data_IF_718484259690
#
_entry.id   IF_718484259690
#
_cell.length_a   1.000
_cell.length_b   1.000
_cell.length_c   1.000
_cell.angle_alpha   90.00
_cell.angle_beta   90.00
_cell.angle_gamma   90.00
#
_symmetry.space_group_name_H-M   'P 1'
#
loop_
_entity.id
_entity.type
_entity.pdbx_description
1 polymer ?
#
# COMPACT_ATOMS: atom_id res chain seq x y z
N UNK A 1 31.11 -69.59 56.28
CA UNK A 1 31.10 -68.13 56.84
C UNK A 1 32.41 -68.48 57.33
N UNK A 2 34.02 -68.37 56.81
CA UNK A 2 35.30 -69.16 56.78
C UNK A 2 35.34 -68.23 58.31
N UNK A 3 36.31 -69.02 59.36
CA UNK A 3 36.67 -68.56 60.68
C UNK A 3 37.26 -66.95 60.20
N UNK A 4 37.60 -66.76 58.87
CA UNK A 4 38.68 -65.57 58.58
C UNK A 4 37.87 -64.43 58.38
N UNK A 5 36.71 -64.46 57.93
CA UNK A 5 35.86 -63.43 57.04
C UNK A 5 35.03 -63.18 59.00
N UNK A 6 34.80 -63.76 59.98
CA UNK A 6 34.44 -63.51 60.99
C UNK A 6 35.51 -62.57 61.81
N UNK A 7 36.87 -62.62 61.52
CA UNK A 7 37.93 -61.81 62.42
C UNK A 7 38.18 -60.65 61.80
N UNK A 8 37.94 -60.37 60.23
CA UNK A 8 37.90 -59.11 59.99
C UNK A 8 36.82 -58.36 59.62
N UNK A 9 35.36 -58.59 59.91
CA UNK A 9 34.27 -58.10 60.72
C UNK A 9 34.45 -57.61 61.59
N UNK A 10 34.97 -58.70 62.92
CA UNK A 10 35.12 -57.82 64.27
C UNK A 10 36.01 -57.14 64.09
N UNK A 11 37.37 -56.76 63.26
CA UNK A 11 38.44 -56.45 63.13
C UNK A 11 37.78 -54.61 62.91
N UNK A 12 36.99 -54.76 61.41
CA UNK A 12 36.65 -53.40 60.88
C UNK A 12 35.61 -52.66 62.04
N UNK A 13 34.30 -53.60 62.76
CA UNK A 13 33.53 -53.20 63.11
C UNK A 13 34.52 -52.54 64.58
N UNK A 14 35.66 -53.23 65.22
CA UNK A 14 36.31 -52.58 66.27
C UNK A 14 36.97 -51.53 65.65
N UNK A 15 37.36 -51.22 64.56
CA UNK A 15 38.41 -50.07 64.05
C UNK A 15 37.20 -48.95 64.11
N UNK A 16 36.00 -49.12 63.48
CA UNK A 16 34.87 -47.69 63.05
C UNK A 16 34.38 -47.25 64.83
N UNK A 17 34.47 -48.44 65.70
CA UNK A 17 34.30 -47.68 67.50
C UNK A 17 35.05 -46.91 67.79
N UNK A 18 36.32 -47.58 67.53
CA UNK A 18 37.98 -46.74 67.90
C UNK A 18 37.91 -45.29 67.39
N UNK A 19 37.45 -45.14 65.55
CA UNK A 19 37.20 -43.52 64.76
C UNK A 19 36.00 -43.01 66.09
N UNK A 20 34.64 -43.55 66.13
CA UNK A 20 34.06 -42.79 67.14
C UNK A 20 33.88 -42.51 67.98
N UNK A 21 34.81 -43.36 69.07
CA UNK A 21 35.26 -43.03 70.27
C UNK A 21 36.21 -42.10 70.80
N UNK A 22 37.45 -42.08 69.39
CA UNK A 22 38.54 -41.51 70.15
C UNK A 22 38.63 -40.14 69.48
N UNK A 23 38.24 -39.49 68.61
CA UNK A 23 38.60 -38.52 67.95
C UNK A 23 37.22 -37.60 67.49
N UNK A 24 36.59 -37.10 68.81
CA UNK A 24 35.45 -36.11 68.72
C UNK A 24 35.75 -35.45 68.16
N UNK A 25 37.05 -34.68 67.68
CA UNK A 25 37.12 -33.14 67.62
C UNK A 25 37.59 -33.08 65.75
N UNK A 26 38.16 -34.29 64.99
CA UNK A 26 38.37 -34.15 63.93
C UNK A 26 37.30 -34.19 63.02
N UNK A 27 35.95 -34.72 63.12
CA UNK A 27 35.02 -34.80 62.69
C UNK A 27 34.23 -33.05 62.20
N UNK A 28 34.42 -32.49 63.70
CA UNK A 28 33.74 -31.15 63.95
C UNK A 28 35.23 -29.49 62.45
N UNK A 29 36.06 -30.43 62.70
CA UNK A 29 37.18 -29.57 62.20
C UNK A 29 37.10 -29.78 60.50
N UNK A 30 36.07 -30.89 59.95
CA UNK A 30 36.30 -31.02 58.32
C UNK A 30 35.02 -30.46 58.05
N UNK A 31 33.78 -30.68 58.70
CA UNK A 31 32.41 -30.14 58.84
C UNK A 31 32.92 -28.68 58.41
N UNK A 32 33.60 -28.15 59.11
CA UNK A 32 33.64 -26.82 59.13
C UNK A 32 34.41 -26.16 57.64
N UNK A 33 35.60 -27.12 57.92
CA UNK A 33 36.49 -26.96 56.57
C UNK A 33 35.12 -26.93 55.20
N UNK A 34 34.61 -28.01 55.25
CA UNK A 34 34.01 -28.11 54.03
C UNK A 34 32.94 -27.11 53.58
N UNK A 35 32.41 -26.81 55.04
CA UNK A 35 31.47 -25.67 54.81
C UNK A 35 31.74 -24.22 54.29
N UNK A 36 33.09 -24.05 54.89
CA UNK A 36 34.07 -22.57 54.21
C UNK A 36 34.10 -23.05 52.94
N UNK A 37 34.73 -23.97 52.28
CA UNK A 37 35.24 -24.07 51.41
C UNK A 37 33.52 -23.52 50.30
N UNK A 38 32.24 -24.41 50.44
CA UNK A 38 31.44 -23.48 49.54
C UNK A 38 30.46 -22.46 49.97
N UNK A 39 31.17 -21.84 50.97
CA UNK A 39 30.45 -20.30 50.95
C UNK A 39 30.58 -19.17 49.88
N UNK A 40 31.50 -19.63 49.12
CA UNK A 40 32.09 -18.75 47.95
C UNK A 40 31.15 -19.36 46.51
N UNK A 41 30.58 -20.50 46.62
CA UNK A 41 29.80 -21.20 45.42
C UNK A 41 28.93 -20.65 45.74
N UNK A 42 28.12 -20.83 46.86
CA UNK A 42 26.83 -20.01 47.00
C UNK A 42 26.39 -18.69 47.15
N UNK A 43 27.95 -17.49 47.48
CA UNK A 43 27.22 -16.67 46.84
C UNK A 43 27.79 -16.12 45.38
N UNK A 44 28.26 -17.44 44.74
CA UNK A 44 28.24 -16.86 43.28
C UNK A 44 27.21 -17.41 42.97
N UNK A 45 26.02 -18.72 43.43
CA UNK A 45 24.77 -18.79 42.83
C UNK A 45 24.00 -17.38 43.22
N UNK A 46 23.76 -16.71 44.22
CA UNK A 46 23.31 -15.86 44.63
C UNK A 46 23.13 -14.68 43.72
N UNK A 47 24.38 -14.55 43.39
CA UNK A 47 24.95 -13.30 42.58
C UNK A 47 24.52 -13.64 41.09
N UNK A 48 24.41 -14.75 40.64
CA UNK A 48 24.02 -15.04 39.07
C UNK A 48 22.35 -14.91 39.15
N UNK A 49 21.81 -15.36 40.22
CA UNK A 49 20.32 -14.93 40.32
C UNK A 49 19.90 -13.73 40.21
N UNK A 50 20.72 -13.13 41.19
CA UNK A 50 20.26 -11.51 41.30
C UNK A 50 20.52 -10.84 39.54
N UNK A 51 21.20 -11.23 39.10
CA UNK A 51 22.09 -10.87 37.63
C UNK A 51 21.01 -11.48 36.46
N UNK A 52 20.61 -12.39 37.32
CA UNK A 52 19.20 -13.21 35.72
C UNK A 52 17.97 -12.79 35.90
N UNK A 53 17.61 -12.04 37.30
CA UNK A 53 16.54 -11.33 38.05
C UNK A 53 16.47 -10.01 37.09
N UNK A 54 17.61 -9.31 36.94
CA UNK A 54 18.30 -8.10 36.74
C UNK A 54 17.79 -7.90 34.98
N UNK A 55 18.23 -9.05 34.54
CA UNK A 55 18.17 -9.21 32.63
C UNK A 55 16.97 -9.58 32.67
N UNK A 56 16.35 -10.18 33.50
CA UNK A 56 14.54 -10.82 33.07
C UNK A 56 13.64 -9.60 33.49
N UNK A 57 13.86 -8.54 33.66
CA UNK A 57 12.95 -7.44 34.56
C UNK A 57 13.43 -6.68 33.15
N UNK A 58 14.25 -6.14 32.54
CA UNK A 58 14.52 -5.24 31.03
C UNK A 58 13.73 -5.83 30.15
N UNK A 59 13.98 -7.59 29.85
CA UNK A 59 12.82 -7.96 28.69
C UNK A 59 11.76 -7.63 28.70
N UNK A 60 11.18 -7.09 28.09
CA UNK A 60 10.10 -6.78 27.28
C UNK A 60 9.03 -7.93 27.07
N UNK A 61 8.40 -8.17 28.61
CA UNK A 61 6.59 -8.76 28.22
C UNK A 61 6.38 -9.11 26.84
N UNK A 62 6.18 -10.56 26.89
CA UNK A 62 5.36 -10.52 25.83
C UNK A 62 4.07 -9.79 25.17
N UNK A 63 3.52 -9.57 26.55
CA UNK A 63 1.93 -8.54 26.17
C UNK A 63 2.70 -6.77 26.05
N UNK A 64 3.65 -6.56 26.55
CA UNK A 64 4.35 -5.11 26.03
C UNK A 64 4.72 -5.50 24.50
N UNK A 65 5.62 -6.44 24.01
CA UNK A 65 5.99 -6.65 22.56
C UNK A 65 4.85 -6.31 21.60
N UNK A 66 3.49 -7.30 22.34
CA UNK A 66 2.84 -6.95 21.41
C UNK A 66 1.71 -5.64 21.08
N UNK A 67 1.94 -5.15 22.28
CA UNK A 67 1.24 -4.07 22.36
C UNK A 67 1.85 -2.72 21.60
N UNK A 68 3.29 -3.27 21.69
CA UNK A 68 4.19 -2.38 20.89
C UNK A 68 4.11 -2.23 19.17
N UNK A 69 3.95 -4.08 18.69
CA UNK A 69 3.50 -4.20 17.70
C UNK A 69 2.16 -3.91 17.09
N UNK A 70 1.59 -4.06 17.54
CA UNK A 70 -0.06 -3.38 17.30
C UNK A 70 0.30 -1.72 17.43
N UNK A 71 1.06 -1.22 17.99
CA UNK A 71 1.06 0.38 17.78
C UNK A 71 2.05 0.74 16.77
N UNK A 72 3.12 0.26 16.04
CA UNK A 72 3.88 0.30 14.86
C UNK A 72 3.21 -0.34 13.87
N UNK A 73 2.37 -1.15 14.26
CA UNK A 73 1.04 -1.82 12.97
C UNK A 73 0.32 -0.64 12.68
N UNK A 74 -0.47 -0.02 13.86
CA UNK A 74 -1.45 1.26 13.45
C UNK A 74 -0.48 2.61 12.42
N UNK A 75 0.75 2.73 13.59
CA UNK A 75 1.34 3.96 12.38
C UNK A 75 1.60 3.73 11.42
N UNK A 76 1.84 2.18 10.94
CA UNK A 76 2.74 2.01 9.51
C UNK A 76 1.08 2.14 8.81
N UNK A 77 -0.11 1.65 8.94
CA UNK A 77 -1.22 1.99 8.19
C UNK A 77 -1.72 3.47 8.28
N UNK A 78 -1.42 4.13 9.24
CA UNK A 78 -1.66 5.47 9.12
C UNK A 78 -1.20 6.21 8.07
N UNK A 79 0.36 5.93 8.29
CA UNK A 79 1.63 6.55 7.38
C UNK A 79 1.18 6.33 6.08
N UNK A 80 0.46 4.69 5.57
CA UNK A 80 0.27 4.28 4.04
C UNK A 80 -0.98 5.38 3.85
N UNK A 81 -2.17 5.35 4.70
CA UNK A 81 -3.54 6.41 4.06
C UNK A 81 -2.53 7.80 4.12
N UNK A 82 -1.90 8.28 4.50
CA UNK A 82 -1.30 9.59 3.99
C UNK A 82 0.07 9.85 3.07
N UNK A 83 0.48 9.32 2.40
CA UNK A 83 1.21 8.76 1.76
C UNK A 83 0.09 8.66 0.54
N UNK A 84 -1.04 7.52 0.27
CA UNK A 84 -2.01 7.43 -0.48
C UNK A 84 -2.31 8.91 -0.64
N UNK A 85 -2.95 9.59 0.19
CA UNK A 85 -3.42 10.97 -0.25
C UNK A 85 -2.59 11.96 -0.99
N UNK A 86 -1.10 11.35 -0.19
CA UNK A 86 0.09 12.51 -0.80
C UNK A 86 0.09 12.50 -2.51
N UNK A 87 0.18 11.17 -2.75
CA UNK A 87 0.24 10.67 -3.97
C UNK A 87 -1.19 11.27 -4.74
N UNK A 88 -2.30 11.19 -4.39
CA UNK A 88 -3.21 11.64 -4.97
C UNK A 88 -3.37 13.20 -5.35
N UNK A 89 -3.06 14.03 -4.20
CA UNK A 89 -2.42 14.98 -4.53
C UNK A 89 -1.53 15.51 -5.50
N UNK A 90 -0.64 15.03 -5.57
CA UNK A 90 0.52 15.41 -5.75
C UNK A 90 -0.04 14.89 -7.94
N UNK A 91 -0.81 13.97 -7.96
CA UNK A 91 -1.34 13.90 -9.42
C UNK A 91 -2.18 14.91 -9.85
N UNK A 92 -3.35 15.27 -8.93
CA UNK A 92 -4.00 16.53 -9.02
C UNK A 92 -3.36 17.79 -9.39
N UNK A 93 -2.37 18.03 -8.48
CA UNK A 93 -1.33 19.58 -8.89
C UNK A 93 -0.75 18.90 -10.37
N UNK A 94 -0.04 17.81 -10.86
CA UNK A 94 -0.03 17.62 -11.95
C UNK A 94 -0.71 17.67 -13.10
N UNK A 95 -1.92 17.14 -13.08
CA UNK A 95 -3.16 17.48 -14.02
C UNK A 95 -3.54 18.86 -13.96
N UNK A 96 -3.49 20.00 -12.91
CA UNK A 96 -4.42 21.17 -13.06
C UNK A 96 -3.14 22.11 -14.00
N UNK A 97 -1.60 21.76 -13.10
CA UNK A 97 -0.67 22.51 -13.91
C UNK A 97 -0.30 22.14 -15.44
N UNK A 98 -0.39 21.01 -15.86
CA UNK A 98 -0.80 21.01 -17.41
C UNK A 98 -2.00 21.25 -18.13
N UNK A 99 -3.38 21.11 -17.63
CA UNK A 99 -4.16 22.24 -18.11
C UNK A 99 -4.36 23.41 -18.15
N UNK A 100 -3.73 24.28 -16.98
CA UNK A 100 -3.37 25.58 -16.63
C UNK A 100 -2.35 25.83 -18.28
N UNK A 101 -1.62 25.09 -18.23
CA UNK A 101 -0.54 25.27 -19.45
C UNK A 101 -0.67 25.40 -20.68
N UNK A 102 -1.74 24.29 -20.89
CA UNK A 102 -2.62 24.04 -22.62
C UNK A 102 -3.48 25.08 -22.81
N UNK A 103 -3.72 25.68 -21.58
CA UNK A 103 -5.24 26.83 -21.61
C UNK A 103 -4.73 27.80 -22.14
N UNK A 104 -2.92 28.31 -21.70
CA UNK A 104 -2.19 29.77 -21.91
C UNK A 104 -1.69 29.25 -23.06
N UNK A 105 -1.60 28.26 -23.96
CA UNK A 105 -0.84 28.23 -25.22
C UNK A 105 -1.88 27.84 -25.86
N UNK A 106 -2.84 27.55 -25.96
CA UNK A 106 -4.28 27.26 -26.66
C UNK A 106 -4.42 28.80 -27.34
N UNK A 107 -5.06 28.88 -28.68
CA UNK A 107 -5.75 29.92 -29.26
C UNK A 107 -7.19 30.11 -29.12
N UNK A 108 -7.46 28.43 -28.84
CA UNK A 108 -9.04 29.01 -28.40
C UNK A 108 -8.99 29.41 -27.05
N UNK A 109 -10.28 29.74 -26.40
CA UNK A 109 -11.17 30.27 -25.29
C UNK A 109 -11.55 28.63 -24.54
N UNK A 110 -10.65 28.44 -23.58
CA UNK A 110 -10.58 27.01 -22.77
C UNK A 110 -11.02 27.84 -21.65
N UNK A 111 -12.63 26.51 -20.91
CA UNK A 111 -12.85 26.99 -19.59
C UNK A 111 -12.38 25.64 -19.12
N UNK A 112 -11.59 25.53 -17.53
CA UNK A 112 -11.15 24.26 -16.91
C UNK A 112 -12.95 23.92 -16.12
N UNK A 113 -13.26 22.74 -16.52
CA UNK A 113 -13.93 21.83 -16.16
C UNK A 113 -14.06 21.02 -15.19
N UNK A 114 -14.79 20.43 -14.18
CA UNK A 114 -14.80 19.14 -13.22
C UNK A 114 -16.14 18.22 -13.48
N UNK A 115 -15.59 17.25 -13.68
CA UNK A 115 -16.80 15.85 -13.68
C UNK A 115 -17.09 15.86 -12.53
N UNK A 116 -18.62 16.67 -12.48
CA UNK A 116 -19.69 16.47 -11.10
C UNK A 116 -20.07 14.92 -10.65
N UNK A 117 -20.53 14.59 -12.03
CA UNK A 117 -21.15 13.07 -11.72
C UNK A 117 -21.20 12.72 -12.81
N UNK A 118 -21.33 11.35 -12.94
CA UNK A 118 -21.10 9.65 -14.11
C UNK A 118 -21.99 8.78 -13.26
N UNK A 119 -23.07 8.42 -14.12
CA UNK A 119 -23.96 7.29 -13.67
C UNK A 119 -23.52 6.18 -14.48
N UNK A 120 -23.50 4.98 -13.59
CA UNK A 120 -22.90 3.69 -13.79
C UNK A 120 -23.49 2.89 -14.80
N UNK A 121 -24.80 3.27 -15.28
CA UNK A 121 -25.72 2.78 -16.43
C UNK A 121 -25.16 3.65 -17.34
N UNK A 122 -24.64 4.63 -17.43
CA UNK A 122 -24.27 5.43 -18.55
C UNK A 122 -22.73 5.70 -18.54
N UNK A 123 -21.74 4.97 -17.95
CA UNK A 123 -20.53 5.21 -17.79
C UNK A 123 -19.78 5.26 -19.02
N UNK A 124 -19.89 4.60 -19.89
CA UNK A 124 -19.02 5.54 -21.27
C UNK A 124 -20.10 6.35 -22.28
N UNK A 125 -20.63 6.43 -21.71
CA UNK A 125 -21.74 7.43 -22.74
C UNK A 125 -21.91 9.21 -22.41
N UNK A 126 -22.22 9.58 -21.18
CA UNK A 126 -22.16 10.38 -20.51
C UNK A 126 -22.02 10.91 -19.19
N UNK A 127 -20.96 12.53 -18.91
CA UNK A 127 -20.58 12.81 -17.84
C UNK A 127 -21.55 14.34 -17.42
N UNK A 128 -21.44 14.36 -16.35
CA UNK A 128 -22.23 15.83 -15.80
C UNK A 128 -20.59 16.66 -15.52
N UNK A 129 -20.63 17.98 -15.64
CA UNK A 129 -19.47 18.96 -15.50
C UNK A 129 -20.22 20.16 -14.47
N UNK A 130 -18.97 20.67 -13.92
CA UNK A 130 -19.64 22.18 -13.45
C UNK A 130 -19.70 23.30 -13.86
N UNK A 131 -19.33 23.33 -14.91
CA UNK A 131 -19.49 24.32 -16.25
C UNK A 131 -21.05 24.72 -17.02
N UNK A 132 -21.48 25.82 -17.24
CA UNK A 132 -22.52 25.81 -17.48
C UNK A 132 -22.71 27.28 -18.97
N UNK A 133 -24.03 28.01 -18.91
CA UNK A 133 -24.70 29.27 -19.42
C UNK A 133 -23.56 30.23 -19.04
N UNK A 134 -23.66 30.28 -17.80
CA UNK A 134 -22.53 31.47 -17.13
C UNK A 134 -20.95 31.38 -17.14
N UNK A 135 -20.41 29.82 -17.57
CA UNK A 135 -18.86 30.08 -18.15
C UNK A 135 -18.85 30.09 -19.58
N UNK A 136 -19.30 30.29 -20.24
CA UNK A 136 -19.79 30.84 -21.81
C UNK A 136 -19.83 28.94 -22.83
N UNK A 137 -20.47 28.25 -21.98
CA UNK A 137 -20.37 26.62 -22.23
C UNK A 137 -21.64 27.16 -23.69
N UNK A 138 -21.81 26.84 -24.52
CA UNK A 138 -22.82 26.24 -25.34
C UNK A 138 -23.56 24.85 -25.72
N UNK A 139 -24.33 23.93 -25.88
CA UNK A 139 -24.53 22.80 -26.71
C UNK A 139 -23.61 23.01 -28.27
N UNK A 140 -23.20 21.66 -28.61
CA UNK A 140 -21.99 20.89 -29.36
C UNK A 140 -20.65 21.57 -28.93
N UNK A 141 -20.45 22.20 -27.94
CA UNK A 141 -19.05 23.22 -27.28
C UNK A 141 -17.98 21.22 -27.57
N UNK A 142 -17.08 21.65 -27.90
CA UNK A 142 -15.72 20.35 -27.57
C UNK A 142 -15.42 20.48 -26.33
N UNK A 143 -15.34 18.98 -25.79
CA UNK A 143 -14.37 18.67 -24.74
C UNK A 143 -12.87 18.12 -24.80
N UNK A 144 -12.33 18.54 -24.32
CA UNK A 144 -11.01 18.25 -24.52
C UNK A 144 -10.14 17.97 -23.58
N UNK A 145 -9.07 17.02 -23.19
CA UNK A 145 -8.41 16.64 -22.26
C UNK A 145 -6.53 17.48 -22.98
N UNK A 146 -6.07 17.58 -22.28
CA UNK A 146 -4.42 18.35 -22.73
C UNK A 146 -3.61 16.26 -22.44
N UNK A 147 -3.18 16.45 -23.79
CA UNK A 147 -1.99 15.52 -24.23
C UNK A 147 -0.71 15.81 -24.86
N UNK A 148 0.20 15.81 -23.93
CA UNK A 148 1.43 16.17 -24.26
C UNK A 148 1.49 17.63 -24.71
N UNK A 149 1.92 18.00 -25.93
CA UNK A 149 1.42 19.41 -26.21
C UNK A 149 1.01 19.81 -27.16
N UNK A 150 -0.66 18.70 -27.01
CA UNK A 150 -1.66 19.12 -27.91
C UNK A 150 -2.64 18.52 -26.76
N UNK A 151 -4.00 17.98 -27.43
CA UNK A 151 -5.36 18.23 -26.93
C UNK A 151 -5.62 16.96 -27.28
N UNK A 152 -6.85 15.93 -27.01
CA UNK A 152 -7.90 14.71 -27.25
C UNK A 152 -8.95 15.40 -27.18
N UNK A 153 -9.69 15.00 -27.98
CA UNK A 153 -11.49 15.02 -27.91
C UNK A 153 -11.76 14.16 -27.39
N UNK A 154 -12.60 14.63 -26.03
CA UNK A 154 -13.33 13.62 -24.95
C UNK A 154 -14.65 13.43 -25.57
N UNK A 155 -15.02 14.57 -26.37
CA UNK A 155 -16.85 14.32 -26.52
C UNK A 155 -17.18 16.16 -26.57
N UNK A 156 -18.33 16.05 -26.68
CA UNK A 156 -19.04 17.27 -26.89
C UNK A 156 -19.61 17.72 -25.62
N UNK A 157 -20.58 18.66 -25.42
CA UNK A 157 -21.76 18.97 -25.07
C UNK A 157 -22.81 18.37 -25.33
N UNK A 158 -23.97 18.20 -25.20
CA UNK A 158 -25.38 17.49 -25.31
C UNK A 158 -26.13 18.34 -25.00
N UNK A 159 -26.17 19.07 -23.69
CA UNK A 159 -26.92 19.83 -22.84
C UNK A 159 -26.88 20.70 -22.03
N UNK A 160 -26.74 22.02 -22.13
CA UNK A 160 -26.92 22.69 -20.74
C UNK A 160 -27.94 22.86 -19.86
N UNK A 161 -27.24 21.93 -18.51
CA UNK A 161 -28.94 22.18 -17.71
C UNK A 161 -28.86 23.49 -16.96
N UNK A 162 -27.92 24.15 -16.78
CA UNK A 162 -28.28 25.50 -16.24
C UNK A 162 -26.76 26.44 -15.89
N UNK A 163 -27.04 27.41 -15.51
CA UNK A 163 -25.69 28.55 -15.53
C UNK A 163 -24.27 27.88 -14.80
N UNK A 164 -24.29 27.05 -14.29
CA UNK A 164 -23.00 25.80 -13.75
C UNK A 164 -22.90 24.37 -13.27
N UNK A 165 -23.68 24.17 -14.62
CA UNK A 165 -23.84 22.98 -15.04
C UNK A 165 -24.27 22.19 -16.14
N UNK A 166 -23.13 21.04 -17.37
CA UNK A 166 -23.79 21.02 -18.54
C UNK A 166 -23.01 18.94 -18.61
N UNK A 167 -24.44 18.33 -19.81
CA UNK A 167 -24.10 17.26 -20.40
C UNK A 167 -22.93 17.41 -21.23
N UNK A 168 -22.20 16.03 -21.09
CA UNK A 168 -21.06 16.14 -22.14
C UNK A 168 -21.41 14.57 -22.53
N UNK A 169 -21.65 14.53 -24.44
CA UNK A 169 -21.82 12.90 -24.34
C UNK A 169 -20.37 13.12 -24.79
N UNK A 170 -19.50 11.31 -24.33
CA UNK A 170 -18.45 11.11 -24.62
C UNK A 170 -18.56 10.12 -25.74
N UNK A 171 -16.94 10.70 -26.72
CA UNK A 171 -16.96 10.20 -27.96
C UNK A 171 -17.28 8.60 -28.01
N UNK A 172 -17.08 7.84 -27.12
CA UNK A 172 -17.73 6.48 -26.76
C UNK A 172 -19.18 6.01 -27.22
N UNK A 173 -20.05 7.03 -26.50
CA UNK A 173 -21.33 6.68 -27.19
C UNK A 173 -21.49 7.10 -28.82
N UNK A 174 -22.19 6.18 -29.05
CA UNK A 174 -22.92 5.53 -30.85
C UNK A 174 -23.71 7.02 -30.95
N UNK A 175 -24.28 7.45 -30.16
CA UNK A 175 -24.82 9.22 -30.15
C UNK A 175 -23.75 10.96 -30.85
N UNK A 176 -22.60 10.29 -30.66
CA UNK A 176 -22.07 11.39 -30.22
C UNK A 176 -20.45 11.19 -31.46
N UNK A 177 -21.21 12.08 -32.52
CA UNK A 177 -20.64 11.44 -34.11
C UNK A 177 -19.81 12.84 -34.05
N UNK A 178 -18.91 13.01 -34.40
CA UNK A 178 -17.77 14.16 -34.69
C UNK A 178 -16.80 13.75 -36.30
N UNK A 179 -16.74 14.83 -36.96
CA UNK A 179 -16.23 15.18 -38.16
C UNK A 179 -14.88 14.81 -37.72
N UNK A 180 -13.96 14.15 -38.37
CA UNK A 180 -12.48 13.52 -38.60
C UNK A 180 -11.51 12.95 -39.84
N UNK A 181 -10.44 13.39 -40.03
CA UNK A 181 -9.49 13.19 -40.91
C UNK A 181 -8.22 12.48 -40.26
N UNK A 182 -7.63 11.74 -40.95
CA UNK A 182 -6.41 10.64 -40.98
C UNK A 182 -5.16 11.80 -41.04
N UNK A 183 -4.36 11.94 -40.02
CA UNK A 183 -2.60 12.64 -40.16
C UNK A 183 -2.52 12.29 -41.53
N UNK A 184 -1.82 13.41 -42.06
CA UNK A 184 -1.07 13.39 -43.47
C UNK A 184 -2.04 13.27 -44.69
N UNK A 185 -3.51 13.19 -44.40
CA UNK A 185 -4.17 12.35 -45.95
C UNK A 185 -5.64 13.75 -45.84
N UNK A 186 -6.01 13.39 -46.89
CA UNK A 186 -7.28 14.60 -47.37
C UNK A 186 -8.40 13.83 -46.35
N UNK A 187 -8.41 12.35 -46.77
CA UNK A 187 -9.45 11.60 -46.04
C UNK A 187 -9.97 11.60 -44.85
N UNK A 188 -11.57 12.27 -45.38
CA UNK A 188 -12.41 12.46 -44.19
C UNK A 188 -13.21 11.76 -43.90
N UNK A 189 -13.71 11.28 -42.30
CA UNK A 189 -15.13 10.07 -42.29
C UNK A 189 -15.93 11.36 -40.91
N UNK A 190 -16.93 9.94 -40.53
CA UNK A 190 -17.37 10.57 -39.03
C UNK A 190 -16.70 9.67 -37.91
N UNK A 191 -15.99 10.14 -36.96
CA UNK A 191 -15.70 9.26 -36.09
C UNK A 191 -17.02 9.06 -34.79
N UNK A 192 -17.33 7.73 -34.61
CA UNK A 192 -18.62 7.93 -33.55
C UNK A 192 -18.25 6.33 -32.47
N UNK A 193 -18.58 6.33 -31.41
CA UNK A 193 -18.13 5.05 -30.68
C UNK A 193 -19.24 4.43 -30.64
N UNK A 194 -18.30 3.17 -30.75
CA UNK A 194 -19.27 1.70 -30.79
C UNK A 194 -19.26 0.68 -29.42
N UNK A 195 -20.35 0.41 -28.79
CA UNK A 195 -20.37 -0.16 -27.71
C UNK A 195 -19.95 -1.54 -28.24
N UNK A 196 -18.94 -1.75 -26.92
CA UNK A 196 -18.10 -2.67 -27.03
C UNK A 196 -19.58 -4.32 -26.76
N UNK A 197 -18.67 -5.55 -26.88
CA UNK A 197 -19.31 -6.28 -26.47
C UNK A 197 -19.40 -6.50 -24.73
N UNK A 198 -20.28 -7.57 -24.01
CA UNK A 198 -20.36 -7.71 -22.37
C UNK A 198 -19.02 -8.03 -22.44
N UNK A 199 -18.12 -7.17 -21.37
CA UNK A 199 -16.68 -7.16 -21.11
C UNK A 199 -15.67 -6.87 -21.70
N UNK A 200 -15.55 -6.06 -22.94
CA UNK A 200 -14.96 -5.15 -23.52
C UNK A 200 -15.12 -3.56 -23.36
N UNK A 201 -13.84 -3.28 -23.64
CA UNK A 201 -14.23 -1.48 -23.81
C UNK A 201 -14.41 -1.13 -24.94
N UNK A 202 -15.25 0.03 -24.68
CA UNK A 202 -15.97 0.95 -25.51
C UNK A 202 -14.53 1.04 -27.05
N UNK A 203 -15.07 1.11 -28.23
CA UNK A 203 -13.80 1.51 -29.68
C UNK A 203 -14.82 2.39 -29.99
N UNK A 204 -13.84 3.20 -30.79
CA UNK A 204 -14.05 4.06 -31.88
C UNK A 204 -14.30 3.54 -33.47
N UNK A 205 -14.87 4.04 -34.54
CA UNK A 205 -15.51 3.55 -35.40
C UNK A 205 -15.00 5.04 -36.09
N UNK A 206 -14.30 4.78 -37.23
CA UNK A 206 -14.15 5.96 -38.25
C UNK A 206 -14.73 5.38 -39.43
N UNK A 207 -15.73 6.44 -39.77
CA UNK A 207 -17.05 5.58 -41.03
C UNK A 207 -16.37 6.59 -42.30
N UNK A 208 -17.06 6.38 -43.38
CA UNK A 208 -17.16 7.04 -44.73
C UNK A 208 -15.89 7.52 -44.88
N UNK A 209 -14.79 6.31 -44.88
CA UNK A 209 -13.85 7.08 -45.55
C UNK A 209 -13.43 6.12 -46.77
N UNK A 210 -12.92 7.45 -48.18
CA UNK A 210 -12.60 6.24 -49.41
C UNK A 210 -12.06 5.05 -49.57
N UNK A 211 -12.73 4.05 -50.54
CA UNK A 211 -12.04 2.76 -50.76
C UNK A 211 -10.63 2.94 -50.85
N UNK A 212 -9.87 4.21 -51.06
CA UNK A 212 -8.52 4.10 -51.47
C UNK A 212 -7.81 4.48 -49.98
N UNK A 213 -8.79 5.04 -49.03
CA UNK A 213 -8.07 5.69 -47.73
C UNK A 213 -6.91 4.32 -46.96
N UNK A 214 -5.92 4.40 -46.74
CA UNK A 214 -4.92 3.63 -45.99
C UNK A 214 -4.59 4.10 -44.69
N UNK A 215 -5.05 3.68 -43.79
CA UNK A 215 -4.49 3.72 -42.88
C UNK A 215 -3.78 2.45 -42.08
N UNK A 216 -2.32 3.07 -41.55
CA UNK A 216 -1.48 2.56 -40.62
C UNK A 216 -2.00 2.23 -39.18
N UNK A 217 -1.81 1.54 -38.79
CA UNK A 217 -1.76 1.07 -36.53
C UNK A 217 -0.51 2.50 -36.56
N UNK A 218 -1.37 3.12 -35.80
CA UNK A 218 -0.36 4.56 -35.29
C UNK A 218 -0.70 5.59 -36.04
N UNK A 219 -1.46 5.61 -37.46
CA UNK A 219 -1.98 6.90 -37.97
C UNK A 219 -2.53 7.83 -36.98
N UNK A 220 -2.43 8.99 -36.77
CA UNK A 220 -3.65 9.89 -35.52
C UNK A 220 -4.86 10.09 -36.52
N UNK A 221 -6.09 9.85 -35.44
CA UNK A 221 -6.70 10.82 -36.09
C UNK A 221 -7.23 12.23 -35.68
N UNK A 222 -7.38 13.19 -36.95
CA UNK A 222 -7.61 14.63 -36.08
C UNK A 222 -8.77 14.95 -36.46
N UNK A 223 -9.53 16.42 -35.88
CA UNK A 223 -10.74 16.78 -35.31
C UNK A 223 -10.96 17.92 -35.96
#
# INVERSE_FOLDING_TARGET
MSRLNLIFLIAFIGMLIWITLFQPEMVGTIQRGAMSAMRPFLKASDRLETSLDQLGDEAPSPAQLRERLAGVEQERDRLKLEVIQLDELLQENRQLRRALQYRERSPLSLAAARVISRKPSQWYSTVVIDKGESDGIAADSPVVVPLGDGAGLVGKVSEVLGPRSAVVVLLTDELCQVSAKLENSHEQGILSGQRGALLTLPSLKLRYLSKEARAEPGTKVLS
#
